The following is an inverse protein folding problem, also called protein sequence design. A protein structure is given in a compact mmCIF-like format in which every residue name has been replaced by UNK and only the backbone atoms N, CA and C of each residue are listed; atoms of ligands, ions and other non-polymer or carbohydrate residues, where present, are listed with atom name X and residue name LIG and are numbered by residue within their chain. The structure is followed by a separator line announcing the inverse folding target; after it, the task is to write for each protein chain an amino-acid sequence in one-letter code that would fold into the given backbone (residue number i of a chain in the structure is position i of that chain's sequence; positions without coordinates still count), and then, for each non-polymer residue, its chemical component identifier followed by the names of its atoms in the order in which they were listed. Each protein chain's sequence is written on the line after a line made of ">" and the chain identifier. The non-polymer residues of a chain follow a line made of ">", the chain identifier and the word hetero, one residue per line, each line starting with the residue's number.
data_IF_732556106019
#
_entry.id   IF_732556106019
#
_cell.length_a   1.000
_cell.length_b   1.000
_cell.length_c   1.000
_cell.angle_alpha   90.00
_cell.angle_beta   90.00
_cell.angle_gamma   90.00
#
_symmetry.space_group_name_H-M   'P 1'
#
loop_
_entity.id
_entity.type
_entity.pdbx_description
1 polymer ?
#
# COMPACT_ATOMS: atom_id res chain seq x y z
N UNK A 1 15.98 5.45 3.46
CA UNK A 1 15.50 6.85 3.48
C UNK A 1 16.43 7.50 4.19
N UNK A 2 16.49 7.96 5.46
CA UNK A 2 17.51 8.38 6.38
C UNK A 2 19.22 8.66 5.90
N UNK A 3 19.25 8.02 5.29
CA UNK A 3 20.48 8.04 4.71
C UNK A 3 20.78 8.62 3.12
N UNK A 4 20.05 8.83 3.03
CA UNK A 4 20.08 9.23 1.30
C UNK A 4 20.29 10.34 0.88
N UNK A 5 21.33 10.79 0.41
CA UNK A 5 21.67 12.33 0.35
C UNK A 5 20.62 13.18 -0.22
N UNK A 6 20.05 12.84 -1.29
CA UNK A 6 18.92 13.85 -1.63
C UNK A 6 17.71 14.16 -0.74
N UNK A 7 17.82 13.70 0.57
CA UNK A 7 16.44 13.14 1.64
C UNK A 7 17.09 14.19 2.33
N UNK A 8 18.28 14.21 2.95
CA UNK A 8 19.61 15.27 3.86
C UNK A 8 19.46 16.46 3.02
N UNK A 9 19.68 16.56 1.82
CA UNK A 9 19.85 18.20 1.46
C UNK A 9 17.97 18.73 1.47
N UNK A 10 17.48 18.10 0.88
CA UNK A 10 16.02 18.61 1.03
C UNK A 10 15.52 19.15 2.40
N UNK A 11 16.14 18.36 3.51
CA UNK A 11 15.88 18.76 4.66
C UNK A 11 16.60 19.45 5.16
N UNK A 12 17.78 19.59 5.07
CA UNK A 12 18.37 20.42 5.31
C UNK A 12 17.69 22.17 4.67
N UNK A 13 17.91 22.36 3.57
CA UNK A 13 17.39 22.81 2.44
C UNK A 13 16.04 23.55 3.02
N UNK A 14 15.19 22.86 3.39
CA UNK A 14 13.40 23.17 4.14
C UNK A 14 13.79 24.01 5.69
N UNK A 15 14.60 23.08 6.42
CA UNK A 15 15.49 24.20 7.43
C UNK A 15 15.88 25.51 7.61
N UNK A 16 16.67 25.33 6.43
CA UNK A 16 17.62 27.00 6.26
C UNK A 16 15.88 27.84 5.65
N UNK A 17 15.07 27.89 5.03
CA UNK A 17 14.09 28.76 4.38
C UNK A 17 13.33 29.19 5.66
N UNK A 18 12.68 27.84 6.60
CA UNK A 18 11.88 28.08 7.57
C UNK A 18 12.59 29.10 8.77
N UNK A 19 13.96 28.80 9.24
CA UNK A 19 14.85 29.96 9.20
C UNK A 19 14.63 31.20 9.16
N UNK A 20 15.03 31.35 7.89
CA UNK A 20 15.16 32.50 7.11
C UNK A 20 13.95 33.28 7.04
N UNK A 21 12.83 32.76 7.15
CA UNK A 21 11.63 33.24 7.23
C UNK A 21 10.68 33.30 8.37
N UNK A 22 11.40 32.77 9.20
CA UNK A 22 11.27 32.72 10.52
C UNK A 22 11.98 34.37 11.27
N UNK A 23 13.27 34.52 11.18
CA UNK A 23 13.98 35.64 11.61
C UNK A 23 13.63 36.92 10.47
N UNK A 24 13.45 37.02 9.02
CA UNK A 24 13.06 37.61 8.77
C UNK A 24 11.52 38.50 9.05
N UNK A 25 10.17 37.50 9.42
CA UNK A 25 9.00 37.67 10.13
C UNK A 25 9.19 38.57 11.32
N UNK A 26 10.45 38.12 12.00
CA UNK A 26 10.90 39.03 12.99
C UNK A 26 11.50 40.29 13.01
N UNK A 27 11.71 41.00 11.96
CA UNK A 27 13.12 42.19 12.12
C UNK A 27 11.29 42.90 10.99
N UNK A 28 11.22 43.86 11.83
CA UNK A 28 10.44 44.98 11.36
C UNK A 28 10.22 45.54 9.65
N UNK A 29 8.97 45.65 9.00
CA UNK A 29 8.65 45.78 7.57
C UNK A 29 9.50 46.49 6.82
N UNK A 30 10.47 47.25 7.49
CA UNK A 30 11.54 48.90 6.74
C UNK A 30 12.55 48.19 5.92
N UNK A 31 13.14 46.96 5.73
CA UNK A 31 14.10 46.61 4.97
C UNK A 31 13.87 46.35 3.84
N UNK A 32 14.59 46.09 3.00
CA UNK A 32 14.11 45.64 1.36
C UNK A 32 14.40 44.61 1.13
N UNK A 33 13.71 43.78 1.18
CA UNK A 33 13.37 42.25 0.90
C UNK A 33 14.58 41.43 0.52
N UNK A 34 15.40 40.86 1.31
CA UNK A 34 16.87 40.40 0.78
C UNK A 34 16.47 39.19 -0.22
N UNK A 35 17.74 39.09 -1.02
CA UNK A 35 18.06 38.28 -1.90
C UNK A 35 17.23 36.96 -1.98
N UNK A 36 17.35 36.38 -0.58
CA UNK A 36 17.07 35.19 -0.23
C UNK A 36 15.77 34.72 0.10
N UNK A 37 15.30 36.03 0.44
CA UNK A 37 13.62 35.92 0.67
C UNK A 37 12.88 36.34 -0.30
N UNK A 38 13.04 36.59 -1.30
CA UNK A 38 12.73 37.15 -3.06
C UNK A 38 12.48 35.37 -3.85
N UNK A 39 13.71 34.76 -3.60
CA UNK A 39 13.51 33.70 -3.74
C UNK A 39 13.31 32.29 -3.15
N UNK A 40 13.13 32.39 -1.58
CA UNK A 40 12.83 31.37 -0.73
C UNK A 40 11.75 30.41 -1.41
N UNK A 41 10.45 31.27 -1.33
CA UNK A 41 9.51 30.04 -1.99
C UNK A 41 9.92 28.99 -3.39
N UNK A 42 10.84 29.36 -4.00
CA UNK A 42 11.43 28.36 -5.42
C UNK A 42 12.68 27.58 -4.74
N UNK A 43 13.43 28.39 -3.76
CA UNK A 43 14.40 27.36 -2.89
C UNK A 43 13.63 26.18 -2.03
N UNK A 44 12.39 26.61 -1.32
CA UNK A 44 11.71 25.25 -0.24
C UNK A 44 10.58 24.74 -1.68
N UNK A 45 10.50 25.11 -2.84
CA UNK A 45 10.01 24.32 -3.75
C UNK A 45 10.84 23.24 -3.81
N UNK A 46 11.85 23.50 -4.46
CA UNK A 46 12.93 22.57 -5.04
C UNK A 46 13.76 21.41 -3.92
N UNK A 47 13.96 22.18 -2.63
CA UNK A 47 14.12 21.30 -1.06
C UNK A 47 12.76 19.98 -0.81
N UNK A 48 11.71 21.16 -1.33
CA UNK A 48 10.56 20.16 -1.14
C UNK A 48 10.12 19.02 -2.09
N UNK A 49 10.66 19.23 -3.11
CA UNK A 49 10.55 18.14 -4.72
C UNK A 49 12.14 17.24 -4.12
N UNK A 50 13.15 17.69 -3.76
CA UNK A 50 14.04 16.77 -3.26
C UNK A 50 13.60 15.69 -2.46
N UNK A 51 13.22 16.21 -1.35
CA UNK A 51 12.86 15.20 -0.42
C UNK A 51 11.43 14.63 -1.03
N UNK A 52 10.56 15.00 -1.52
CA UNK A 52 9.11 13.87 -1.90
C UNK A 52 10.41 12.99 -2.93
N UNK A 53 10.92 13.09 -3.75
CA UNK A 53 11.71 12.02 -5.09
C UNK A 53 12.72 10.89 -4.32
N UNK A 54 12.86 11.86 -3.51
CA UNK A 54 14.16 10.59 -2.29
C UNK A 54 12.94 9.53 -1.97
N UNK A 55 11.87 10.09 -1.09
CA UNK A 55 10.53 9.16 -0.50
C UNK A 55 10.30 8.41 -1.53
N UNK A 56 10.11 8.90 -2.31
CA UNK A 56 9.39 7.92 -3.19
C UNK A 56 10.32 6.73 -3.96
N UNK A 57 11.31 6.92 -4.21
CA UNK A 57 12.63 6.43 -5.06
C UNK A 57 12.94 5.10 -3.87
N UNK A 58 13.06 5.80 -2.48
CA UNK A 58 13.47 4.45 -1.00
C UNK A 58 12.58 4.25 -0.62
N UNK A 59 10.92 4.22 -1.06
CA UNK A 59 9.78 3.74 -0.47
C UNK A 59 9.59 4.22 1.18
N UNK A 60 9.80 5.31 1.10
CA UNK A 60 9.54 5.98 2.21
C UNK A 60 8.33 6.20 3.03
N UNK A 61 8.30 5.65 4.60
CA UNK A 61 7.00 5.84 5.14
C UNK A 61 6.90 7.76 5.67
N UNK A 62 6.17 7.58 4.44
CA UNK A 62 5.58 9.19 3.86
C UNK A 62 4.86 9.59 5.48
N UNK A 63 4.20 8.60 5.89
CA UNK A 63 3.60 8.77 7.35
C UNK A 63 4.73 9.81 8.43
N UNK A 64 5.67 9.47 8.43
CA UNK A 64 7.14 9.61 10.10
C UNK A 64 7.00 11.43 8.76
N UNK A 65 7.54 11.46 7.74
CA UNK A 65 7.31 12.76 7.31
C UNK A 65 6.38 14.10 7.72
N UNK A 66 4.74 13.34 7.65
CA UNK A 66 3.63 14.27 7.75
C UNK A 66 3.86 14.54 9.43
N UNK A 67 4.30 13.09 10.25
CA UNK A 67 4.36 13.49 11.54
C UNK A 67 5.60 14.22 12.04
N UNK A 68 6.80 14.35 11.21
CA UNK A 68 7.66 15.71 11.22
C UNK A 68 7.47 17.23 11.40
N UNK A 69 6.93 16.76 9.86
CA UNK A 69 6.23 18.51 9.69
C UNK A 69 4.92 18.87 10.58
N UNK A 70 4.48 18.13 10.57
CA UNK A 70 3.24 18.06 11.96
C UNK A 70 3.84 18.71 13.38
N UNK A 71 5.19 18.78 13.76
CA UNK A 71 5.73 18.77 14.71
C UNK A 71 6.72 19.89 14.64
N UNK A 72 6.57 20.62 13.41
CA UNK A 72 7.45 21.52 13.28
C UNK A 72 6.42 22.59 13.27
N UNK A 73 5.56 22.82 12.18
CA UNK A 73 4.60 23.04 12.16
C UNK A 73 3.51 23.47 13.65
N UNK A 74 3.79 22.86 14.37
CA UNK A 74 3.48 23.10 15.99
C UNK A 74 4.42 23.62 16.73
N UNK A 75 5.58 23.66 16.84
CA UNK A 75 6.55 24.30 17.58
C UNK A 75 6.41 25.53 17.00
N UNK A 76 6.67 25.83 15.65
CA UNK A 76 6.61 27.15 15.11
C UNK A 76 4.99 27.48 15.27
N UNK A 77 4.07 27.39 15.45
CA UNK A 77 3.34 27.82 16.27
C UNK A 77 3.07 28.46 16.96
N UNK A 78 3.81 27.59 18.14
CA UNK A 78 3.84 27.94 19.47
C UNK A 78 5.28 29.12 19.67
N UNK A 79 5.96 29.08 19.17
CA UNK A 79 7.01 30.16 18.75
C UNK A 79 6.67 31.48 18.47
N UNK A 80 5.36 31.25 17.68
CA UNK A 80 5.16 32.60 16.97
C UNK A 80 3.78 33.00 18.11
N UNK A 81 3.26 32.41 18.76
CA UNK A 81 2.31 32.86 20.17
C UNK A 81 3.11 33.57 21.24
N UNK A 82 4.15 32.68 21.55
CA UNK A 82 5.12 33.51 22.66
C UNK A 82 6.04 34.40 22.02
N UNK A 83 6.21 34.83 20.89
CA UNK A 83 6.45 36.47 20.75
C UNK A 83 5.48 37.04 20.24
N UNK A 84 4.28 36.76 20.54
CA UNK A 84 2.90 37.80 20.08
C UNK A 84 3.23 38.02 18.39
N UNK A 85 3.53 36.99 17.39
CA UNK A 85 3.90 37.60 16.18
C UNK A 85 2.63 37.12 15.60
N UNK A 86 1.58 37.74 15.34
CA UNK A 86 0.35 37.03 14.51
C UNK A 86 0.62 36.39 12.97
N UNK A 87 1.68 36.96 12.38
CA UNK A 87 1.94 36.44 10.73
C UNK A 87 2.12 34.64 11.57
N UNK A 88 3.57 34.93 12.06
CA UNK A 88 4.19 33.62 12.24
C UNK A 88 2.88 32.31 12.44
N UNK A 89 2.43 32.97 14.12
CA UNK A 89 1.17 32.12 14.50
C UNK A 89 0.08 31.36 13.71
N UNK A 90 -0.31 32.49 12.72
CA UNK A 90 -1.15 31.93 11.94
C UNK A 90 -1.27 31.46 10.86
N UNK A 91 0.21 31.83 10.46
CA UNK A 91 0.51 30.85 9.17
C UNK A 91 0.79 29.48 9.68
N UNK A 92 1.76 29.25 10.53
CA UNK A 92 1.84 27.96 11.48
C UNK A 92 0.89 27.05 11.31
N UNK A 93 -0.36 27.63 12.09
CA UNK A 93 -1.85 27.16 12.35
C UNK A 93 -1.92 26.52 10.71
N UNK A 94 -2.27 27.50 9.78
CA UNK A 94 -2.37 26.50 8.57
C UNK A 94 -1.75 25.69 7.62
N UNK A 95 -0.69 25.76 8.25
CA UNK A 95 -0.08 24.17 7.77
C UNK A 95 -0.04 23.23 8.95
N UNK A 96 0.21 23.24 9.97
CA UNK A 96 -0.28 22.72 10.86
C UNK A 96 -1.57 21.60 11.54
N UNK A 97 -2.66 22.24 10.75
CA UNK A 97 -4.22 21.65 10.83
C UNK A 97 -4.31 20.67 10.12
N UNK A 98 -3.79 21.03 8.36
CA UNK A 98 -4.10 19.50 7.18
C UNK A 98 -2.94 18.83 7.93
N UNK A 99 -1.71 19.02 7.80
CA UNK A 99 -1.05 17.78 7.81
C UNK A 99 -1.06 16.79 9.18
N UNK A 100 -1.67 17.65 10.20
CA UNK A 100 -1.80 17.09 11.30
C UNK A 100 -3.06 16.03 11.28
N UNK A 101 -4.09 16.77 10.00
CA UNK A 101 -5.21 15.53 9.98
C UNK A 101 -4.89 15.12 8.55
N UNK A 102 -4.61 14.96 7.71
CA UNK A 102 -3.65 14.08 7.19
C UNK A 102 -2.64 12.86 7.73
N UNK A 103 -1.77 13.31 8.68
CA UNK A 103 -1.26 12.65 9.32
C UNK A 103 -2.12 11.40 10.10
N UNK A 104 -3.28 12.13 10.85
CA UNK A 104 -3.75 11.01 11.71
C UNK A 104 -4.62 10.47 11.01
N UNK A 105 -5.45 10.68 9.83
CA UNK A 105 -6.38 9.93 8.68
C UNK A 105 -5.45 8.91 7.95
N UNK A 106 -4.21 9.49 7.39
CA UNK A 106 -3.25 8.07 6.92
C UNK A 106 -2.38 7.11 7.71
N UNK A 107 -2.37 7.59 8.94
CA UNK A 107 -1.26 6.94 10.03
C UNK A 107 -2.51 5.68 10.39
N UNK A 108 -3.83 5.96 10.79
CA UNK A 108 -4.14 5.40 11.66
C UNK A 108 -6.14 5.19 10.77
N UNK A 109 -6.24 5.81 9.90
CA UNK A 109 -7.57 4.75 9.15
C UNK A 109 -7.31 4.16 7.60
N UNK A 110 -7.02 5.13 6.73
CA UNK A 110 -6.89 4.94 5.53
C UNK A 110 -5.79 5.20 4.37
N UNK A 111 -5.08 4.43 4.46
CA UNK A 111 -3.68 4.42 3.01
C UNK A 111 -4.07 4.10 1.44
N UNK A 112 -4.03 5.48 0.74
CA UNK A 112 -4.44 4.94 -0.59
C UNK A 112 -2.87 4.02 -1.32
N UNK A 113 -3.30 2.76 -1.79
CA UNK A 113 -2.09 1.90 -2.40
C UNK A 113 -2.13 2.26 -4.28
N UNK A 114 -1.23 1.88 -5.01
CA UNK A 114 -1.81 1.63 -6.13
C UNK A 114 -1.52 0.22 -6.42
N UNK A 115 -2.60 -0.81 -7.45
CA UNK A 115 -1.49 -1.92 -7.78
C UNK A 115 -1.14 -2.21 -8.39
N UNK A 116 0.03 -2.58 -8.00
CA UNK A 116 1.11 -3.01 -9.98
C UNK A 116 1.36 -4.38 -10.32
N UNK A 117 0.33 -5.48 -10.03
CA UNK A 117 0.84 -6.74 -10.24
C UNK A 117 -0.97 -7.03 -10.62
N UNK A 118 -1.19 -7.77 -11.46
CA UNK A 118 -2.72 -8.75 -12.22
C UNK A 118 -2.45 -9.99 -10.79
N UNK A 119 -2.43 -10.37 -9.65
CA UNK A 119 -2.51 -11.23 -9.28
C UNK A 119 -3.70 -11.54 -8.41
N UNK A 120 -4.65 -10.31 -8.72
CA UNK A 120 -5.69 -10.24 -7.63
C UNK A 120 -6.96 -10.06 -8.63
N UNK A 121 -6.64 -9.81 -9.90
CA UNK A 121 -7.27 -10.19 -11.26
C UNK A 121 -8.85 -11.72 -10.75
N UNK A 122 -9.78 -11.17 -11.11
CA UNK A 122 -10.19 -10.03 -12.48
C UNK A 122 -10.37 -8.76 -11.38
N UNK A 123 -10.89 -8.92 -10.25
CA UNK A 123 -11.41 -8.27 -9.12
C UNK A 123 -10.62 -6.79 -9.65
N UNK A 124 -9.64 -6.78 -9.27
CA UNK A 124 -8.15 -5.74 -9.00
C UNK A 124 -7.67 -6.25 -10.15
N UNK A 125 -7.45 -5.03 -10.75
CA UNK A 125 -6.32 -4.77 -12.33
C UNK A 125 -5.22 -4.19 -11.89
N UNK A 126 -4.05 -4.03 -12.73
CA UNK A 126 -3.08 -3.69 -12.59
C UNK A 126 -3.64 -1.93 -12.99
N UNK A 127 -3.13 -1.21 -11.90
CA UNK A 127 -3.46 0.20 -11.84
C UNK A 127 -4.53 0.57 -11.43
N UNK A 128 -5.35 -0.30 -10.94
CA UNK A 128 -6.44 0.34 -9.48
C UNK A 128 -5.57 1.11 -8.65
N UNK A 129 -6.23 2.04 -7.84
CA UNK A 129 -6.07 2.89 -6.53
C UNK A 129 -6.94 2.38 -5.56
N UNK A 130 -6.20 1.54 -4.47
CA UNK A 130 -7.03 1.36 -3.38
C UNK A 130 -7.47 1.97 -2.34
N UNK A 131 -8.19 1.87 -1.17
CA UNK A 131 -7.83 2.80 0.18
C UNK A 131 -8.13 1.34 0.83
N UNK A 132 -6.98 1.35 1.65
CA UNK A 132 -6.71 0.64 2.57
C UNK A 132 -6.96 0.92 3.85
N UNK A 133 -7.74 -0.01 4.54
CA UNK A 133 -8.51 0.26 6.14
C UNK A 133 -7.23 -0.71 7.01
N UNK A 134 -6.32 0.31 7.68
CA UNK A 134 -5.51 -0.26 8.60
C UNK A 134 -5.56 -0.49 10.52
N UNK A 135 -6.99 0.03 10.37
CA UNK A 135 -7.49 -0.12 11.57
C UNK A 135 -8.66 -1.71 11.62
N UNK A 136 -8.98 -1.94 10.64
CA UNK A 136 -9.48 -3.24 10.41
C UNK A 136 -8.70 -4.52 11.10
N UNK A 137 -7.70 -4.29 11.22
CA UNK A 137 -6.73 -5.53 11.91
C UNK A 137 -6.23 -4.61 13.25
N UNK A 138 -6.60 -3.58 13.60
CA UNK A 138 -6.10 -3.55 14.98
C UNK A 138 -4.88 -2.11 14.79
N UNK A 139 -4.59 -0.87 15.83
CA UNK A 139 -4.11 0.26 15.89
C UNK A 139 -2.23 -0.06 16.08
N UNK A 140 -1.31 -0.19 15.08
CA UNK A 140 0.17 -0.32 14.47
C UNK A 140 0.71 0.76 14.85
N UNK A 141 1.67 0.75 15.16
CA UNK A 141 2.64 1.87 15.02
C UNK A 141 3.52 1.60 14.14
N UNK A 142 4.18 0.63 13.81
CA UNK A 142 5.18 -0.32 12.94
C UNK A 142 4.28 -0.81 12.22
N UNK A 143 4.91 -1.18 10.55
CA UNK A 143 3.95 -1.32 9.16
C UNK A 143 4.07 -3.40 9.66
N UNK A 144 4.96 -3.63 10.68
CA UNK A 144 5.17 -5.38 11.16
C UNK A 144 5.33 -4.86 12.71
N UNK A 145 4.28 -5.23 12.83
CA UNK A 145 3.54 -5.76 14.98
C UNK A 145 2.34 -6.33 14.88
N UNK A 146 2.98 -6.47 16.22
CA UNK A 146 0.94 -6.98 16.80
C UNK A 146 0.65 -6.02 17.25
N UNK A 147 -1.21 -5.68 17.23
CA UNK A 147 -1.61 -4.34 17.13
C UNK A 147 -1.76 -4.15 19.04
N UNK A 148 -1.68 -2.94 19.51
CA UNK A 148 -1.50 -2.96 21.16
C UNK A 148 -2.93 -2.79 21.43
N UNK A 149 -3.83 -2.37 20.70
CA UNK A 149 -5.29 -1.74 21.40
C UNK A 149 -6.28 -2.07 19.71
N UNK A 150 -7.53 -2.56 20.00
CA UNK A 150 -8.46 -2.75 19.04
C UNK A 150 -8.22 -3.73 18.04
N UNK A 151 -7.59 -4.90 18.74
CA UNK A 151 -7.24 -6.33 17.98
C UNK A 151 -8.32 -7.15 17.12
N UNK A 152 -8.68 -6.47 16.37
CA UNK A 152 -9.34 -8.09 15.12
C UNK A 152 -8.60 -8.55 14.21
N UNK A 153 -8.87 -9.96 14.32
CA UNK A 153 -8.05 -10.89 13.86
C UNK A 153 -8.85 -11.17 11.99
N UNK A 154 -7.78 -11.19 10.93
CA UNK A 154 -8.59 -11.53 9.34
C UNK A 154 -9.57 -12.17 9.72
N UNK A 155 -10.74 -11.87 8.32
CA UNK A 155 -11.94 -12.94 8.11
C UNK A 155 -11.80 -13.47 6.68
N UNK A 156 -12.51 -14.90 6.96
CA UNK A 156 -12.53 -15.56 5.46
C UNK A 156 -12.72 -14.52 4.19
N UNK A 157 -12.05 -14.59 3.76
CA UNK A 157 -12.52 -14.06 1.65
C UNK A 157 -11.91 -12.73 1.88
N UNK A 158 -11.37 -12.09 3.28
CA UNK A 158 -10.79 -10.52 3.24
C UNK A 158 -9.71 -10.54 2.18
N UNK A 159 -10.13 -9.29 1.47
CA UNK A 159 -8.89 -9.09 0.64
C UNK A 159 -7.75 -8.30 1.67
N UNK A 160 -6.93 -9.01 1.84
CA UNK A 160 -5.74 -8.74 3.31
C UNK A 160 -4.59 -7.77 2.15
N UNK A 161 -4.19 -6.94 2.86
CA UNK A 161 -2.56 -6.16 2.61
C UNK A 161 -1.95 -6.73 3.60
N UNK A 162 -1.09 -7.73 3.55
CA UNK A 162 0.24 -8.01 4.15
C UNK A 162 1.81 -7.67 3.69
N UNK A 163 2.75 -7.54 4.34
CA UNK A 163 3.83 -7.67 4.29
C UNK A 163 4.79 -8.66 4.47
N UNK A 164 5.27 -9.70 3.69
CA UNK A 164 6.28 -10.75 3.42
C UNK A 164 6.73 -10.96 4.37
N UNK A 165 7.76 -11.67 4.92
CA UNK A 165 8.56 -12.03 5.78
C UNK A 165 10.11 -11.31 5.55
N UNK A 166 10.19 -11.70 4.20
CA UNK A 166 11.53 -11.92 3.11
C UNK A 166 12.11 -10.67 1.89
N UNK A 167 10.38 -9.72 1.72
CA UNK A 167 10.00 -8.07 1.21
C UNK A 167 9.49 -7.64 1.98
N UNK A 168 10.03 -6.19 2.14
CA UNK A 168 9.50 -4.86 2.67
C UNK A 168 7.60 -4.43 2.18
N UNK A 169 8.23 -4.79 0.54
CA UNK A 169 6.98 -4.09 -0.46
C UNK A 169 5.61 -4.68 0.11
N UNK A 170 4.36 -3.84 0.41
CA UNK A 170 2.73 -4.34 0.52
C UNK A 170 2.72 -5.37 -0.52
N UNK A 171 2.20 -6.72 -0.46
CA UNK A 171 1.69 -7.38 -1.01
C UNK A 171 -0.34 -7.41 -0.75
N UNK A 172 -0.85 -7.97 -1.87
CA UNK A 172 -2.77 -7.90 -1.72
C UNK A 172 -2.59 -9.27 -1.99
N UNK A 173 -3.44 -9.88 -1.19
CA UNK A 173 -3.90 -11.33 -1.31
C UNK A 173 -5.17 -11.45 -0.93
N UNK A 174 -5.70 -12.68 -1.01
CA UNK A 174 -7.26 -12.99 -0.06
C UNK A 174 -6.93 -13.79 0.98
N UNK A 175 -7.46 -13.98 2.04
CA UNK A 175 -7.18 -14.48 3.06
C UNK A 175 -8.04 -16.02 2.86
N UNK A 176 -7.46 -17.13 3.25
CA UNK A 176 -8.03 -18.36 2.70
C UNK A 176 -7.41 -19.57 3.80
N UNK A 177 -6.69 -19.51 4.87
CA UNK A 177 -6.75 -20.02 5.76
C UNK A 177 -6.74 -19.61 7.02
N UNK A 178 -7.12 -20.03 8.20
CA UNK A 178 -6.56 -19.45 9.48
C UNK A 178 -5.65 -20.28 10.32
N UNK A 179 -5.27 -20.00 11.59
CA UNK A 179 -4.24 -20.83 12.27
C UNK A 179 -5.27 -22.80 12.17
N UNK A 180 -4.38 -23.35 12.48
CA UNK A 180 -5.39 -24.64 12.16
C UNK A 180 -5.91 -25.31 11.36
N UNK A 181 -6.40 -24.08 9.86
CA UNK A 181 -7.18 -25.20 9.05
C UNK A 181 -6.41 -26.16 8.31
N UNK A 182 -6.85 -27.24 7.82
CA UNK A 182 -6.24 -27.65 6.78
C UNK A 182 -7.03 -27.40 5.16
N UNK A 183 -6.10 -27.22 4.31
CA UNK A 183 -6.07 -26.42 3.04
C UNK A 183 -5.67 -27.39 2.47
N UNK A 184 -6.66 -27.68 1.05
CA UNK A 184 -6.04 -28.60 0.10
C UNK A 184 -6.80 -28.58 -1.20
N UNK A 185 -5.69 -28.48 -2.62
CA UNK A 185 -6.14 -27.76 -3.79
C UNK A 185 -6.38 -29.63 -4.73
N UNK A 186 -7.00 -29.43 -4.97
CA UNK A 186 -7.40 -30.58 -5.85
C UNK A 186 -7.64 -30.47 -7.66
N UNK A 187 -7.43 -30.60 -8.61
CA UNK A 187 -7.55 -29.88 -9.35
C UNK A 187 -8.53 -28.32 -9.63
N UNK A 188 -7.59 -27.68 -9.14
CA UNK A 188 -7.99 -26.12 -9.30
C UNK A 188 -8.92 -25.74 -7.93
N UNK A 189 -9.46 -26.78 -7.47
CA UNK A 189 -10.45 -26.88 -6.72
C UNK A 189 -10.08 -26.72 -5.26
N UNK A 190 -10.35 -25.52 -4.27
CA UNK A 190 -9.98 -25.89 -2.79
C UNK A 190 -11.42 -26.20 -1.75
N UNK A 191 -10.38 -27.02 -0.93
CA UNK A 191 -10.58 -27.59 -0.26
C UNK A 191 -11.03 -27.15 1.33
N UNK A 192 -11.27 -26.71 2.44
CA UNK A 192 -10.77 -26.11 3.83
C UNK A 192 -11.49 -27.04 4.69
N UNK A 193 -10.69 -27.78 5.37
CA UNK A 193 -10.63 -28.69 6.38
C UNK A 193 -11.74 -30.11 5.84
N UNK A 194 -11.29 -30.39 4.91
CA UNK A 194 -11.93 -31.43 3.77
C UNK A 194 -13.23 -30.91 3.34
N UNK A 195 -13.74 -30.05 3.45
CA UNK A 195 -15.40 -29.15 2.73
C UNK A 195 -14.25 -28.30 1.52
N UNK A 196 -15.24 -28.32 0.30
CA UNK A 196 -15.35 -28.07 -1.20
C UNK A 196 -15.92 -26.76 -0.54
N UNK A 197 -14.76 -25.71 -1.18
CA UNK A 197 -15.22 -24.13 -1.36
C UNK A 197 -16.01 -24.49 -2.60
N UNK A 198 -17.53 -23.73 -2.57
CA UNK A 198 -18.42 -23.41 -3.45
C UNK A 198 -18.23 -22.52 -4.66
N UNK A 199 -18.31 -22.67 -5.52
CA UNK A 199 -18.21 -21.80 -6.41
C UNK A 199 -18.45 -22.25 -8.19
N UNK A 200 -19.38 -21.21 -9.08
CA UNK A 200 -19.86 -21.15 -9.75
C UNK A 200 -19.67 -20.73 -10.77
N UNK A 201 -19.23 -21.01 -12.26
CA UNK A 201 -18.63 -20.72 -13.75
C UNK A 201 -19.34 -19.56 -13.86
N UNK A 202 -18.36 -18.50 -14.49
CA UNK A 202 -19.32 -17.25 -14.64
C UNK A 202 -19.24 -16.83 -16.59
N UNK A 203 -17.93 -16.55 -16.96
CA UNK A 203 -17.31 -16.84 -18.52
C UNK A 203 -16.36 -17.15 -18.46
N UNK A 204 -15.42 -17.68 -19.63
CA UNK A 204 -14.43 -17.67 -20.31
C UNK A 204 -13.55 -16.56 -20.95
N UNK A 205 -12.64 -16.03 -20.80
CA UNK A 205 -12.00 -15.09 -21.03
C UNK A 205 -10.37 -15.67 -22.21
N UNK A 206 -9.84 -14.54 -22.76
CA UNK A 206 -8.64 -15.17 -23.13
C UNK A 206 -7.45 -13.62 -22.45
N UNK A 207 -6.54 -14.43 -21.92
CA UNK A 207 -5.80 -13.82 -21.68
C UNK A 207 -4.49 -13.81 -22.10
N UNK A 208 -3.73 -12.54 -21.75
CA UNK A 208 -2.27 -13.10 -22.15
C UNK A 208 -1.00 -12.92 -20.73
N UNK A 209 -0.77 -14.25 -21.33
CA UNK A 209 0.34 -14.72 -20.08
C UNK A 209 1.76 -14.17 -20.53
N UNK A 210 2.47 -13.20 -19.35
CA UNK A 210 3.73 -13.18 -19.51
C UNK A 210 4.59 -13.96 -18.70
N UNK A 211 5.56 -15.19 -19.07
CA UNK A 211 6.36 -16.14 -18.40
C UNK A 211 7.42 -15.32 -18.40
N UNK A 212 8.76 -15.63 -17.59
CA UNK A 212 9.78 -15.88 -17.76
C UNK A 212 10.42 -17.15 -17.70
N UNK A 213 11.56 -17.16 -19.03
CA UNK A 213 12.22 -18.50 -19.15
C UNK A 213 13.58 -18.19 -18.76
N UNK A 214 14.38 -18.67 -17.78
CA UNK A 214 15.37 -18.93 -17.48
C UNK A 214 16.11 -19.69 -18.28
N UNK A 215 16.90 -19.16 -19.51
CA UNK A 215 17.56 -20.27 -20.19
C UNK A 215 19.43 -20.74 -19.44
N UNK A 216 19.87 -21.86 -20.05
CA UNK A 216 20.86 -22.69 -19.53
C UNK A 216 22.17 -21.33 -19.86
N UNK A 217 21.99 -20.50 -20.47
CA UNK A 217 23.14 -19.26 -20.85
C UNK A 217 22.51 -17.96 -19.51
N UNK A 218 21.97 -18.51 -18.73
CA UNK A 218 21.68 -17.19 -17.18
C UNK A 218 20.80 -16.24 -17.94
N UNK A 219 20.65 -16.11 -19.25
CA UNK A 219 19.85 -15.04 -19.33
C UNK A 219 18.20 -15.22 -19.29
N UNK A 220 17.41 -14.58 -18.71
CA UNK A 220 16.13 -14.27 -18.34
C UNK A 220 15.23 -13.43 -19.30
N UNK A 221 14.37 -14.42 -20.04
CA UNK A 221 13.34 -13.95 -21.28
C UNK A 221 11.97 -13.89 -20.76
N UNK A 222 11.40 -12.95 -20.85
CA UNK A 222 9.43 -12.72 -20.81
C UNK A 222 9.30 -12.74 -22.43
N UNK A 223 8.81 -14.24 -22.27
CA UNK A 223 7.59 -14.27 -23.44
C UNK A 223 6.01 -14.20 -23.20
N UNK A 224 5.41 -13.45 -23.84
CA UNK A 224 3.89 -13.30 -24.06
C UNK A 224 3.27 -14.75 -24.81
N UNK A 225 2.04 -15.17 -23.84
CA UNK A 225 1.39 -16.58 -24.77
C UNK A 225 0.25 -16.40 -24.40
N UNK A 226 -0.46 -16.67 -25.27
CA UNK A 226 -2.01 -16.53 -25.31
C UNK A 226 -2.75 -17.79 -24.56
N UNK A 227 -3.76 -17.53 -23.57
CA UNK A 227 -3.90 -18.65 -22.59
C UNK A 227 -5.65 -18.31 -22.56
N UNK A 228 -6.39 -18.54 -21.54
CA UNK A 228 -7.82 -19.09 -21.99
C UNK A 228 -7.90 -19.19 -20.33
N UNK A 229 -8.45 -18.12 -19.60
CA UNK A 229 -8.89 -17.87 -18.36
C UNK A 229 -10.90 -18.32 -18.04
N UNK A 230 -10.82 -19.19 -17.31
CA UNK A 230 -11.99 -19.37 -16.17
C UNK A 230 -12.32 -18.62 -15.24
N UNK A 231 -13.25 -17.76 -15.16
CA UNK A 231 -13.89 -16.72 -14.30
C UNK A 231 -14.66 -17.40 -13.65
N UNK A 232 -14.83 -17.64 -12.07
CA UNK A 232 -15.81 -18.67 -11.04
C UNK A 232 -16.05 -17.52 -10.01
N UNK A 233 -17.39 -17.43 -9.77
CA UNK A 233 -17.72 -16.83 -8.41
C UNK A 233 -17.27 -18.01 -7.21
N UNK A 234 -16.40 -17.62 -6.45
CA UNK A 234 -15.89 -18.42 -5.09
C UNK A 234 -16.25 -18.28 -3.44
N UNK A 235 -17.38 -19.00 -3.21
CA UNK A 235 -17.85 -18.57 -1.91
C UNK A 235 -16.91 -19.21 -0.63
N UNK A 236 -16.88 -18.35 -0.18
CA UNK A 236 -16.25 -18.64 1.34
C UNK A 236 -16.95 -17.95 2.67
N UNK A 237 -17.46 -18.57 3.59
CA UNK A 237 -18.04 -18.18 4.59
C UNK A 237 -19.19 -17.46 4.00
N UNK A 238 -19.47 -15.85 4.46
CA UNK A 238 -20.32 -14.73 4.02
C UNK A 238 -19.38 -14.01 2.65
N UNK A 239 -18.09 -14.51 2.53
CA UNK A 239 -17.76 -14.09 1.20
C UNK A 239 -17.63 -14.39 0.15
N UNK A 240 -18.15 -13.90 -1.42
CA UNK A 240 -18.15 -14.40 -2.37
C UNK A 240 -17.68 -13.43 -3.17
N UNK A 241 -16.47 -13.64 -4.15
CA UNK A 241 -15.88 -13.40 -4.71
C UNK A 241 -15.61 -13.76 -6.23
N UNK A 242 -14.31 -12.95 -7.42
CA UNK A 242 -14.17 -13.46 -8.33
C UNK A 242 -12.67 -14.12 -8.35
N UNK A 243 -12.53 -15.48 -8.92
CA UNK A 243 -11.30 -15.95 -9.09
C UNK A 243 -11.26 -16.32 -11.03
N UNK A 244 -9.94 -16.49 -10.91
CA UNK A 244 -9.48 -16.64 -12.37
C UNK A 244 -8.80 -17.30 -12.44
N UNK A 245 -8.97 -19.30 -12.98
CA UNK A 245 -8.29 -20.23 -13.66
C UNK A 245 -7.50 -20.51 -14.50
N UNK A 246 -6.94 -20.53 -14.76
CA UNK A 246 -5.86 -20.86 -16.56
C UNK A 246 -5.88 -22.30 -17.00
N UNK A 247 -6.72 -22.62 -18.03
CA UNK A 247 -6.79 -23.92 -18.16
C UNK A 247 -4.92 -23.84 -19.26
N UNK A 248 -4.87 -25.64 -19.05
CA UNK A 248 -3.41 -26.32 -18.94
C UNK A 248 -2.15 -25.35 -18.11
N UNK A 249 -2.45 -24.77 -17.73
CA UNK A 249 -1.46 -24.34 -16.50
C UNK A 249 -2.06 -25.34 -15.02
N UNK A 250 -0.30 -25.01 -14.10
CA UNK A 250 -0.70 -25.83 -12.59
C UNK A 250 -1.67 -26.77 -12.29
N UNK A 251 -1.46 -27.90 -13.36
CA UNK A 251 -2.21 -29.04 -13.42
C UNK A 251 -1.58 -29.82 -12.07
N UNK A 252 -1.65 -29.70 -10.79
CA UNK A 252 -1.09 -29.59 -9.67
C UNK A 252 -1.52 -31.05 -9.35
N UNK A 253 -0.29 -31.66 -8.69
CA UNK A 253 -0.99 -32.86 -8.02
C UNK A 253 -1.64 -32.20 -6.57
N UNK A 254 -2.45 -33.12 -6.13
CA UNK A 254 -3.28 -32.57 -4.70
C UNK A 254 -2.29 -32.28 -3.76
N UNK A 255 -2.21 -30.92 -3.31
CA UNK A 255 -1.24 -30.19 -2.26
C UNK A 255 -2.05 -30.30 -1.17
N UNK A 256 -1.50 -30.06 0.55
CA UNK A 256 -1.90 -30.28 1.10
C UNK A 256 -1.26 -29.23 2.38
N UNK A 257 -1.65 -28.53 2.72
CA UNK A 257 -1.30 -27.73 3.94
C UNK A 257 -1.63 -27.11 5.06
N UNK A 258 -0.93 -27.33 6.62
CA UNK A 258 -1.50 -27.30 7.43
C UNK A 258 -1.50 -26.21 8.05
N UNK A 259 -2.47 -25.23 8.48
CA UNK A 259 -1.75 -23.65 8.57
C UNK A 259 -1.17 -23.82 10.29
N UNK A 260 -0.10 -23.60 10.49
CA UNK A 260 0.12 -23.45 12.01
C UNK A 260 -0.16 -22.32 12.69
N UNK A 261 -0.25 -22.48 14.06
CA UNK A 261 -0.34 -21.13 15.25
C UNK A 261 0.07 -19.63 14.52
N UNK A 262 -1.03 -18.93 14.94
CA UNK A 262 -0.79 -17.65 14.72
C UNK A 262 -0.18 -17.49 13.03
N UNK A 263 -0.05 -18.01 12.12
CA UNK A 263 -0.33 -17.69 11.13
C UNK A 263 -1.28 -18.18 10.15
N UNK A 264 -1.51 -17.90 9.22
CA UNK A 264 -2.74 -17.95 7.75
C UNK A 264 -2.33 -18.35 6.34
N UNK A 265 -3.14 -18.51 5.45
CA UNK A 265 -3.02 -18.67 4.60
C UNK A 265 -3.54 -17.98 3.44
N UNK A 266 -2.79 -17.44 2.51
CA UNK A 266 -3.52 -16.44 1.87
C UNK A 266 -3.19 -16.60 0.24
N UNK A 267 -4.20 -16.28 -0.92
CA UNK A 267 -4.17 -16.85 -2.24
C UNK A 267 -4.19 -15.75 -3.33
N UNK A 268 -3.91 -15.73 -4.07
CA UNK A 268 -4.10 -14.67 -5.43
C UNK A 268 -5.50 -14.97 -5.87
N UNK A 269 -6.83 -14.24 -6.26
CA UNK A 269 -7.75 -14.69 -6.95
C UNK A 269 -7.34 -14.65 -8.51
N UNK A 270 -6.04 -14.34 -8.82
CA UNK A 270 -5.64 -14.91 -10.40
C UNK A 270 -4.52 -15.79 -9.72
N UNK A 271 -5.33 -17.30 -9.69
CA UNK A 271 -4.91 -18.44 -9.02
C UNK A 271 -3.52 -18.95 -9.58
N UNK A 272 -3.64 -19.25 -10.65
CA UNK A 272 -2.53 -19.67 -11.79
C UNK A 272 -1.62 -18.47 -11.84
N UNK A 273 -1.62 -17.44 -11.66
CA UNK A 273 -0.70 -16.37 -11.57
C UNK A 273 -0.39 -15.73 -10.38
N UNK A 274 -0.52 -16.26 -9.18
CA UNK A 274 -0.16 -15.25 -8.19
C UNK A 274 0.81 -15.87 -7.42
N UNK A 275 1.74 -15.19 -6.39
CA UNK A 275 2.99 -15.56 -6.11
C UNK A 275 2.36 -15.51 -4.45
N UNK A 276 1.84 -16.38 -3.63
CA UNK A 276 1.07 -16.38 -2.57
C UNK A 276 1.52 -17.66 -1.61
N UNK A 277 0.89 -18.21 -0.57
CA UNK A 277 1.52 -19.23 -0.02
C UNK A 277 1.73 -20.88 -0.33
N UNK A 278 0.94 -21.15 -1.48
CA UNK A 278 1.19 -21.67 -2.69
C UNK A 278 2.62 -21.85 -3.35
N UNK A 279 3.38 -20.87 -2.95
CA UNK A 279 4.56 -20.52 -3.55
C UNK A 279 5.55 -19.78 -2.54
N UNK A 280 6.32 -18.24 -3.04
CA UNK A 280 7.01 -17.87 -1.90
C UNK A 280 6.69 -17.10 -0.76
N UNK A 281 5.46 -16.79 -0.75
CA UNK A 281 4.96 -15.79 0.14
C UNK A 281 4.88 -16.84 1.54
N UNK A 282 4.37 -18.36 1.50
CA UNK A 282 4.29 -19.21 2.60
C UNK A 282 3.40 -18.63 3.66
N UNK A 283 3.19 -19.32 5.10
CA UNK A 283 2.40 -18.93 5.71
C UNK A 283 2.41 -17.48 6.22
N UNK A 284 1.63 -16.91 6.56
CA UNK A 284 1.90 -15.67 6.92
C UNK A 284 1.82 -14.76 8.59
N UNK A 285 2.59 -14.69 9.36
CA UNK A 285 2.12 -14.69 10.78
C UNK A 285 1.14 -13.11 10.47
N UNK A 286 0.48 -13.94 12.14
CA UNK A 286 -0.37 -11.87 12.22
C UNK A 286 -0.25 -10.82 12.33
N UNK A 287 1.16 -10.55 12.66
CA UNK A 287 1.94 -9.42 13.05
C UNK A 287 2.19 -8.79 11.39
N UNK A 288 1.93 -9.42 10.00
CA UNK A 288 2.62 -9.05 8.97
C UNK A 288 1.29 -8.37 8.38
N UNK A 289 0.38 -8.80 8.79
CA UNK A 289 -1.38 -7.66 8.09
C UNK A 289 -1.40 -6.44 8.28
N UNK A 290 -1.06 -6.07 7.76
CA UNK A 290 -1.15 -4.39 7.45
C UNK A 290 -2.46 -3.84 7.76
N UNK A 291 -3.61 -4.25 6.86
CA UNK A 291 -4.90 -3.47 6.82
C UNK A 291 -5.49 -4.58 5.61
N UNK A 292 -7.13 -4.18 5.15
CA UNK A 292 -7.82 -4.57 4.87
C UNK A 292 -7.55 -3.79 3.29
N UNK A 293 -7.86 -4.05 2.30
CA UNK A 293 -8.31 -3.69 1.58
C UNK A 293 -9.53 -3.26 1.10
N UNK A 294 -10.53 -2.03 1.33
CA UNK A 294 -11.98 -2.08 1.13
C UNK A 294 -12.50 -1.00 0.39
N UNK A 295 -11.79 -0.33 -0.59
CA UNK A 295 -12.32 0.12 -1.92
C UNK A 295 -11.77 0.43 -2.85
N UNK A 296 -12.01 0.80 -4.14
CA UNK A 296 -11.09 0.80 -4.99
C UNK A 296 -11.45 2.26 -5.47
N UNK A 297 -10.97 3.55 -5.58
CA UNK A 297 -10.77 4.72 -5.69
C UNK A 297 -11.23 5.51 -6.78
N UNK A 298 -9.95 4.50 -7.78
CA UNK A 298 -9.45 5.45 -8.84
C UNK A 298 -8.85 4.55 -10.07
N UNK A 299 -9.00 4.24 -11.07
CA UNK A 299 -8.12 3.42 -11.86
C UNK A 299 -7.50 4.62 -13.10
N UNK A 300 -6.02 4.00 -13.08
CA UNK A 300 -5.37 4.56 -13.94
C UNK A 300 -4.33 3.93 -14.50
N UNK A 301 -4.57 3.79 -15.25
CA UNK A 301 -4.22 2.34 -16.71
C UNK A 301 -2.52 2.82 -16.69
N UNK A 302 -2.35 4.07 -17.60
CA UNK A 302 -1.23 4.53 -17.82
C UNK A 302 -0.99 6.35 -17.56
N UNK A 303 0.43 6.93 -17.76
CA UNK A 303 0.57 7.88 -17.14
C UNK A 303 -0.13 9.34 -18.10
N UNK A 304 -0.40 8.77 -19.63
CA UNK A 304 -0.86 9.40 -20.69
C UNK A 304 -2.41 9.16 -20.98
N UNK A 305 -2.68 8.35 -19.38
CA UNK A 305 -4.41 8.21 -19.87
C UNK A 305 -5.36 9.15 -18.86
N UNK A 306 -6.47 9.46 -18.90
CA UNK A 306 -7.13 9.74 -18.11
C UNK A 306 -7.08 8.66 -16.44
N UNK A 307 -7.40 9.71 -15.42
CA UNK A 307 -7.95 8.67 -14.83
C UNK A 307 -9.67 8.19 -14.14
N UNK A 308 -10.17 6.86 -14.26
CA UNK A 308 -11.37 6.14 -14.90
C UNK A 308 -12.34 6.29 -13.18
N UNK A 309 -13.25 6.74 -12.58
CA UNK A 309 -13.64 6.25 -11.50
C UNK A 309 -14.95 5.36 -11.74
N UNK A 310 -14.87 4.85 -13.07
CA UNK A 310 -16.30 3.55 -13.14
C UNK A 310 -15.89 2.13 -12.37
N UNK A 311 -14.58 2.13 -11.84
CA UNK A 311 -14.59 0.68 -10.85
C UNK A 311 -15.07 1.53 -9.44
N UNK A 312 -15.11 2.48 -9.06
CA UNK A 312 -14.59 3.31 -7.37
C UNK A 312 -16.16 2.18 -7.03
N UNK A 313 -15.79 1.78 -5.65
CA UNK A 313 -16.74 0.76 -5.08
C UNK A 313 -15.91 0.33 -4.27
N UNK A 314 -17.14 -0.41 -3.41
CA UNK A 314 -15.97 -1.40 -2.37
C UNK A 314 -15.90 -2.43 -3.30
N UNK A 315 -14.76 -3.40 -2.69
CA UNK A 315 -14.31 -4.62 -2.56
C UNK A 315 -14.98 -5.53 -1.89
N UNK A 316 -15.51 -6.63 -2.18
CA UNK A 316 -15.87 -8.08 -1.90
C UNK A 316 -14.84 -9.04 -1.38
#
# INVERSE_FOLDING_TARGET
>A
MLTDPLFIIGCIGMALCLFIWIKFSLENENIEEPFLIRYLSTLSFISGAALLLSIFYNAGDLGIVLLAGSLIAFIVMIVGHYLNNSEIANTSRGYFIPLFIIFVLRTFLYEPYQIPSGSMEPQLQKGDFLLVNKYSYGLKINRISMPKYLRNDPEYGDPVVIIPPHNPVPYIKRLIGKPGDTIRIINKKLYINGEALERNFVETEQIILKKRYKYPSGDIIAKETNAIGDIYYEKHNDSEYLIRNTRGENDQYPQEWTVPSGHYFVMGDNRDNSNDSTKDVGFVPRENFFGKAEYIWMTWECWTCLPSFKKAGKIN
#
